data_IF_093743243040
#
_entry.id   IF_093743243040
#
_cell.length_a   1.000
_cell.length_b   1.000
_cell.length_c   1.000
_cell.angle_alpha   90.00
_cell.angle_beta   90.00
_cell.angle_gamma   90.00
#
_symmetry.space_group_name_H-M   'P 1'
#
loop_
_entity.id
_entity.type
_entity.pdbx_description
1 polymer ?
#
# COMPACT_ATOMS: atom_id res chain seq x y z
N UNK A 1 -25.13 10.58 -34.44
CA UNK A 1 -23.95 10.25 -33.53
C UNK A 1 -24.65 9.75 -32.39
N UNK A 2 -23.38 8.99 -31.33
CA UNK A 2 -23.51 7.71 -30.70
C UNK A 2 -23.26 7.72 -29.80
N UNK A 3 -23.89 7.71 -28.46
CA UNK A 3 -23.43 7.99 -27.15
C UNK A 3 -23.71 9.24 -26.68
N UNK A 4 -24.56 9.91 -27.60
CA UNK A 4 -24.01 11.38 -27.91
C UNK A 4 -22.79 12.15 -27.73
N UNK A 5 -21.86 11.41 -28.46
CA UNK A 5 -20.49 11.78 -29.47
C UNK A 5 -20.19 11.65 -30.66
N UNK A 6 -19.51 12.38 -31.18
CA UNK A 6 -19.48 12.32 -32.70
C UNK A 6 -20.19 13.50 -33.22
N UNK A 7 -20.19 13.36 -34.48
CA UNK A 7 -21.12 14.46 -35.64
C UNK A 7 -22.43 13.80 -35.55
N UNK A 8 -23.17 14.64 -35.92
CA UNK A 8 -24.84 14.18 -36.38
C UNK A 8 -24.79 13.82 -37.74
N UNK A 9 -24.04 14.52 -38.66
CA UNK A 9 -24.23 14.05 -39.94
C UNK A 9 -22.64 14.32 -40.33
N UNK A 10 -21.91 13.41 -41.37
CA UNK A 10 -20.46 13.41 -41.79
C UNK A 10 -20.51 14.96 -42.75
N UNK A 11 -21.71 14.83 -43.73
CA UNK A 11 -21.99 15.58 -44.64
C UNK A 11 -21.61 17.45 -44.29
N UNK A 12 -20.73 17.89 -45.12
CA UNK A 12 -20.79 19.12 -44.56
C UNK A 12 -19.79 19.27 -43.93
N UNK A 13 -18.63 18.40 -43.04
CA UNK A 13 -17.40 18.17 -42.33
C UNK A 13 -16.47 18.03 -43.10
N UNK A 14 -16.15 17.87 -44.64
CA UNK A 14 -15.19 17.76 -45.10
C UNK A 14 -14.45 16.24 -44.84
N UNK A 15 -15.16 15.56 -43.91
CA UNK A 15 -14.27 13.84 -43.55
C UNK A 15 -15.35 12.93 -43.66
N UNK A 16 -15.04 11.76 -43.76
CA UNK A 16 -15.91 10.63 -43.67
C UNK A 16 -16.84 10.38 -42.01
N UNK A 17 -16.13 11.49 -40.85
CA UNK A 17 -17.08 10.97 -39.82
C UNK A 17 -16.53 10.02 -38.68
N UNK A 18 -15.07 9.91 -39.23
CA UNK A 18 -14.41 8.56 -38.31
C UNK A 18 -14.87 8.85 -36.53
N UNK A 19 -14.65 8.51 -35.64
CA UNK A 19 -15.01 8.72 -34.13
C UNK A 19 -14.53 7.72 -33.41
N UNK A 20 -12.89 7.85 -33.11
CA UNK A 20 -11.91 6.95 -32.16
C UNK A 20 -11.71 7.30 -30.48
N UNK A 21 -11.92 6.62 -29.93
CA UNK A 21 -12.13 6.94 -28.19
C UNK A 21 -10.91 7.43 -27.74
N UNK A 22 -10.69 7.85 -27.20
CA UNK A 22 -9.22 8.79 -26.63
C UNK A 22 -8.50 7.75 -25.67
N UNK A 23 -7.57 7.76 -25.82
CA UNK A 23 -6.55 6.46 -25.17
C UNK A 23 -6.12 7.09 -24.01
N UNK A 24 -5.98 8.31 -23.94
CA UNK A 24 -5.12 8.91 -22.58
C UNK A 24 -6.30 9.77 -21.76
N UNK A 25 -7.95 9.34 -21.95
CA UNK A 25 -8.71 10.03 -21.45
C UNK A 25 -8.96 8.62 -20.00
N UNK A 26 -7.95 9.56 -19.39
CA UNK A 26 -8.18 9.39 -17.98
C UNK A 26 -9.41 9.12 -17.07
N UNK A 27 -10.40 8.18 -17.05
CA UNK A 27 -11.63 8.12 -16.65
C UNK A 27 -11.04 8.11 -15.06
N UNK A 28 -11.36 9.58 -14.68
CA UNK A 28 -11.79 9.97 -12.98
C UNK A 28 -12.59 8.91 -12.46
N UNK A 29 -11.88 7.81 -11.61
CA UNK A 29 -12.83 6.99 -11.19
C UNK A 29 -13.83 7.36 -10.55
N UNK A 30 -15.22 7.30 -10.30
CA UNK A 30 -16.08 8.10 -9.63
C UNK A 30 -15.96 7.30 -8.00
N UNK A 31 -14.93 6.92 -7.81
CA UNK A 31 -14.78 6.58 -6.57
C UNK A 31 -14.11 7.63 -5.78
N UNK A 32 -14.27 8.75 -5.60
CA UNK A 32 -13.94 10.04 -4.76
C UNK A 32 -12.95 8.91 -3.65
N UNK A 33 -11.79 8.81 -3.19
CA UNK A 33 -11.09 8.26 -3.01
C UNK A 33 -11.00 9.23 -1.22
N UNK A 34 -11.89 8.65 -0.45
CA UNK A 34 -11.93 9.32 0.70
C UNK A 34 -10.83 9.06 1.58
N UNK A 35 -10.37 10.61 1.55
CA UNK A 35 -8.68 10.42 2.05
C UNK A 35 -9.13 10.45 3.40
N UNK A 36 -8.52 9.60 4.77
CA UNK A 36 -8.97 9.79 5.84
C UNK A 36 -10.31 8.88 6.38
N UNK A 37 -10.74 7.89 5.60
CA UNK A 37 -11.77 7.33 5.92
C UNK A 37 -11.87 7.10 7.44
N UNK A 38 -12.72 6.24 8.27
CA UNK A 38 -12.70 6.07 9.30
C UNK A 38 -12.63 4.75 9.68
N UNK A 39 -12.47 3.85 8.38
CA UNK A 39 -11.99 2.56 8.34
C UNK A 39 -10.27 2.63 8.28
N UNK A 40 -9.95 3.93 7.45
CA UNK A 40 -7.89 4.12 7.21
C UNK A 40 -7.45 4.30 8.65
N UNK A 41 -8.12 5.12 9.25
CA UNK A 41 -7.78 5.79 10.65
C UNK A 41 -7.77 4.49 11.60
N UNK A 42 -8.92 3.32 11.50
CA UNK A 42 -8.98 2.24 12.55
C UNK A 42 -7.72 1.34 12.13
N UNK A 43 -7.85 1.47 11.10
CA UNK A 43 -6.75 0.42 10.58
C UNK A 43 -4.87 1.00 10.97
N UNK A 44 -4.83 2.12 10.50
CA UNK A 44 -3.74 2.80 11.36
C UNK A 44 -3.56 3.10 12.91
N UNK A 45 -4.55 3.14 13.78
CA UNK A 45 -4.30 2.85 14.78
C UNK A 45 -4.17 1.34 15.48
N UNK A 46 -4.72 0.54 14.86
CA UNK A 46 -4.65 -0.97 14.52
C UNK A 46 -2.86 -1.44 14.40
N UNK A 47 -2.00 -0.81 13.41
CA UNK A 47 -0.80 -0.76 13.32
C UNK A 47 0.24 -0.76 14.27
N UNK A 48 -0.27 0.73 15.15
CA UNK A 48 0.18 1.46 15.91
C UNK A 48 -0.16 0.21 17.03
N UNK A 49 -0.90 0.32 17.68
CA UNK A 49 -1.54 -0.71 18.61
C UNK A 49 -0.13 -2.45 19.15
N UNK A 50 0.08 -2.48 17.23
CA UNK A 50 0.34 -4.11 17.46
C UNK A 50 1.09 -4.84 18.67
N UNK A 51 0.63 -5.69 18.86
CA UNK A 51 1.56 -6.30 19.81
C UNK A 51 3.27 -6.76 19.80
N UNK A 52 3.54 -6.89 20.57
CA UNK A 52 5.29 -7.79 19.84
C UNK A 52 5.11 -9.13 19.38
N UNK A 53 5.97 -9.74 18.68
CA UNK A 53 5.88 -11.19 18.30
C UNK A 53 6.87 -11.89 19.57
N UNK A 54 5.85 -12.71 20.43
CA UNK A 54 6.18 -13.57 21.29
C UNK A 54 7.41 -14.43 21.27
N UNK A 55 7.92 -14.64 19.95
CA UNK A 55 8.73 -15.30 19.45
C UNK A 55 9.47 -15.17 19.58
N UNK A 56 9.75 -13.31 18.95
CA UNK A 56 10.96 -12.69 19.46
C UNK A 56 11.51 -12.09 20.92
N UNK A 57 10.19 -11.96 21.48
CA UNK A 57 10.28 -11.69 22.95
C UNK A 57 10.81 -13.05 23.46
N UNK A 58 10.68 -14.59 23.16
CA UNK A 58 11.03 -15.08 23.91
C UNK A 58 12.85 -15.66 23.59
N UNK A 59 13.32 -15.65 22.10
CA UNK A 59 14.39 -15.08 21.79
C UNK A 59 15.17 -14.49 22.41
N UNK A 60 14.83 -12.64 22.58
CA UNK A 60 15.69 -11.90 23.28
C UNK A 60 16.25 -12.46 25.02
N UNK A 61 14.82 -12.81 25.26
CA UNK A 61 15.16 -13.87 26.52
C UNK A 61 16.28 -14.58 26.64
N UNK A 62 16.41 -15.42 25.52
CA UNK A 62 17.47 -16.79 25.70
C UNK A 62 18.57 -15.74 25.29
N UNK A 63 19.18 -15.15 24.34
CA UNK A 63 19.97 -14.55 24.06
C UNK A 63 20.68 -13.99 25.04
N UNK A 64 19.81 -12.67 25.93
CA UNK A 64 20.14 -12.76 27.50
C UNK A 64 21.33 -13.25 28.04
N UNK A 65 20.33 -14.48 27.78
CA UNK A 65 21.21 -15.80 29.20
C UNK A 65 22.64 -16.25 28.82
N UNK A 66 22.12 -16.55 27.33
CA UNK A 66 23.61 -17.07 26.44
C UNK A 66 24.85 -15.97 26.83
N UNK A 67 24.59 -14.71 26.42
CA UNK A 67 25.76 -13.45 26.70
C UNK A 67 26.05 -13.73 27.96
N UNK A 68 25.36 -14.08 29.20
CA UNK A 68 25.92 -13.77 30.18
C UNK A 68 26.86 -15.40 30.45
N UNK A 69 26.33 -15.84 29.96
CA UNK A 69 27.41 -17.41 30.07
C UNK A 69 28.56 -17.02 29.25
N UNK A 70 28.08 -16.64 28.03
CA UNK A 70 29.71 -16.43 27.54
C UNK A 70 31.09 -15.40 28.01
N UNK A 71 30.13 -13.97 28.68
CA UNK A 71 30.87 -13.58 29.46
C UNK A 71 31.50 -13.80 30.81
N UNK A 72 30.77 -14.69 31.31
CA UNK A 72 31.12 -15.34 32.62
C UNK A 72 32.75 -16.73 32.19
N UNK A 73 32.58 -17.46 30.79
CA UNK A 73 33.03 -17.99 30.35
C UNK A 73 34.75 -17.05 30.09
N UNK A 74 34.48 -16.25 29.19
CA UNK A 74 35.66 -15.39 29.41
C UNK A 74 36.16 -14.69 30.37
N UNK A 75 35.33 -14.56 31.31
CA UNK A 75 36.23 -14.07 32.47
C UNK A 75 36.79 -14.99 33.50
N UNK A 76 36.49 -16.36 33.10
CA UNK A 76 37.24 -17.18 33.58
C UNK A 76 38.18 -18.04 33.08
N UNK A 77 38.66 -17.77 31.15
CA UNK A 77 39.12 -18.23 30.81
C UNK A 77 40.83 -17.13 30.73
N UNK A 78 39.92 -15.83 30.95
CA UNK A 78 41.35 -14.90 31.21
C UNK A 78 41.95 -15.05 32.85
N UNK A 79 42.15 -15.94 33.57
CA UNK A 79 42.12 -16.34 34.91
C UNK A 79 43.20 -17.10 34.54
#
# INVERSE_FOLDING_TARGET
MYNGIGLQTARGSGTNGYVQANLANLLLSKKRVAYNSEVDIKRAEAEINKQPNKELLEHNRKRHIELKCTDFEMLMENK
#
